data_IF_913015914946
#
_entry.id   IF_913015914946
#
_cell.length_a   1.000
_cell.length_b   1.000
_cell.length_c   1.000
_cell.angle_alpha   90.00
_cell.angle_beta   90.00
_cell.angle_gamma   90.00
#
_symmetry.space_group_name_H-M   'P 1'
#
loop_
_entity.id
_entity.type
_entity.pdbx_description
1 polymer ?
#
# COMPACT_ATOMS: atom_id res chain seq x y z
N UNK A 1 16.72 30.73 -38.71
CA UNK A 1 16.81 30.09 -37.44
C UNK A 1 15.31 29.59 -36.82
N UNK A 2 15.09 27.88 -37.18
CA UNK A 2 13.62 27.73 -37.25
C UNK A 2 13.38 26.96 -35.26
N UNK A 3 12.70 27.83 -34.57
CA UNK A 3 12.22 27.44 -33.52
C UNK A 3 11.52 26.32 -33.08
N UNK A 4 11.86 25.31 -32.43
CA UNK A 4 11.40 23.98 -32.54
C UNK A 4 9.94 24.18 -31.84
N UNK A 5 8.97 23.74 -32.74
CA UNK A 5 7.25 23.87 -32.49
C UNK A 5 7.44 23.62 -30.82
N UNK A 6 6.78 24.29 -29.52
CA UNK A 6 6.27 23.56 -28.06
C UNK A 6 5.39 22.65 -28.43
N UNK A 7 5.54 21.50 -27.96
CA UNK A 7 4.78 20.52 -28.12
C UNK A 7 3.62 21.08 -26.85
N UNK A 8 2.78 21.08 -26.61
CA UNK A 8 1.85 21.48 -25.85
C UNK A 8 1.64 20.46 -24.75
N UNK A 9 1.50 19.54 -24.05
CA UNK A 9 1.29 18.51 -23.63
C UNK A 9 -0.60 18.54 -23.32
N UNK A 10 -1.39 17.84 -24.24
CA UNK A 10 -2.19 18.13 -24.31
C UNK A 10 -2.81 17.05 -22.54
N UNK A 11 -3.06 17.67 -22.02
CA UNK A 11 -3.64 16.63 -20.60
C UNK A 11 -4.73 15.93 -20.98
N UNK A 12 -4.70 14.61 -20.67
CA UNK A 12 -6.34 14.10 -21.09
C UNK A 12 -7.27 14.18 -20.36
N UNK A 13 -8.23 14.29 -20.15
CA UNK A 13 -9.06 14.58 -19.47
C UNK A 13 -9.61 13.24 -18.75
N UNK A 14 -9.95 13.82 -17.26
CA UNK A 14 -10.42 12.55 -16.86
C UNK A 14 -11.91 11.94 -17.33
N UNK A 15 -11.48 10.20 -16.80
CA UNK A 15 -12.36 9.39 -17.78
C UNK A 15 -13.96 9.66 -17.01
N UNK A 16 -15.10 9.91 -17.85
CA UNK A 16 -16.25 9.73 -17.25
C UNK A 16 -16.43 8.77 -16.30
N UNK A 17 -17.09 9.74 -15.28
CA UNK A 17 -17.12 8.57 -13.96
C UNK A 17 -16.35 8.98 -13.03
N UNK A 18 -15.27 9.30 -13.07
CA UNK A 18 -14.15 9.56 -12.61
C UNK A 18 -14.07 10.65 -11.53
N UNK A 19 -14.18 11.45 -11.98
CA UNK A 19 -14.72 13.19 -11.79
C UNK A 19 -15.81 13.42 -10.77
N UNK A 20 -17.02 12.51 -11.10
CA UNK A 20 -18.12 12.23 -10.37
C UNK A 20 -18.22 11.79 -9.37
N UNK A 21 -17.60 10.58 -9.16
CA UNK A 21 -17.30 9.65 -8.10
C UNK A 21 -16.70 10.73 -6.85
N UNK A 22 -15.26 11.32 -7.48
CA UNK A 22 -14.30 12.21 -6.40
C UNK A 22 -15.18 13.35 -6.28
N UNK A 23 -15.76 14.40 -7.01
CA UNK A 23 -16.45 15.24 -6.54
C UNK A 23 -17.98 14.73 -5.96
N UNK A 24 -18.68 13.49 -5.47
CA UNK A 24 -19.46 12.82 -4.38
C UNK A 24 -18.80 12.66 -3.51
N UNK A 25 -17.14 12.48 -3.16
CA UNK A 25 -17.39 12.12 -2.14
C UNK A 25 -16.60 13.77 -1.62
N UNK A 26 -16.02 14.45 -2.15
CA UNK A 26 -15.88 15.77 -1.84
C UNK A 26 -17.27 16.29 -1.77
N UNK A 27 -18.50 16.27 -1.95
CA UNK A 27 -19.34 16.79 -1.14
C UNK A 27 -19.84 16.16 -0.01
N UNK A 28 -19.53 15.12 0.16
CA UNK A 28 -19.85 14.15 1.55
C UNK A 28 -19.55 14.43 2.34
N UNK A 29 -17.92 15.10 2.30
CA UNK A 29 -16.68 15.30 2.89
C UNK A 29 -17.30 17.00 3.54
N UNK A 30 -17.62 17.92 2.95
CA UNK A 30 -18.49 19.00 2.99
C UNK A 30 -19.89 18.78 4.07
N UNK A 31 -20.78 17.96 3.77
CA UNK A 31 -22.31 17.85 4.44
C UNK A 31 -22.22 16.81 5.58
N UNK A 32 -21.36 16.12 5.65
CA UNK A 32 -21.16 15.20 6.82
C UNK A 32 -19.96 15.41 8.02
N UNK A 33 -19.35 16.27 8.06
CA UNK A 33 -18.06 16.65 8.61
C UNK A 33 -17.73 15.30 9.33
N UNK A 34 -16.68 15.71 10.20
CA UNK A 34 -15.75 14.70 10.36
C UNK A 34 -16.36 13.58 11.36
N UNK A 35 -15.80 12.09 10.28
CA UNK A 35 -16.61 11.04 11.65
C UNK A 35 -15.84 11.10 13.38
N UNK A 36 -16.87 10.33 13.98
CA UNK A 36 -16.46 10.46 15.18
C UNK A 36 -15.61 9.00 15.70
N UNK A 37 -15.35 8.72 16.84
CA UNK A 37 -14.43 7.85 17.16
C UNK A 37 -15.05 6.62 16.73
N UNK A 38 -16.07 6.63 17.17
CA UNK A 38 -16.99 4.97 17.24
C UNK A 38 -17.53 5.43 15.90
N UNK A 39 -17.85 5.76 14.86
CA UNK A 39 -17.44 5.38 13.36
C UNK A 39 -16.50 4.54 13.16
N UNK A 40 -15.18 5.73 12.89
CA UNK A 40 -13.82 5.05 12.64
C UNK A 40 -13.85 3.57 12.89
N UNK A 41 -14.01 3.43 14.00
CA UNK A 41 -14.06 2.11 14.80
C UNK A 41 -14.87 1.08 14.09
N UNK A 42 -16.03 1.48 13.37
CA UNK A 42 -16.65 0.50 12.90
C UNK A 42 -16.67 0.40 11.13
N UNK A 43 -16.18 1.63 11.16
CA UNK A 43 -15.50 1.22 9.18
C UNK A 43 -14.32 0.03 9.47
N UNK A 44 -13.50 0.33 10.80
CA UNK A 44 -12.45 -0.35 10.43
C UNK A 44 -12.78 -1.97 11.02
N UNK A 45 -13.37 -2.21 11.84
CA UNK A 45 -14.44 -3.23 11.84
C UNK A 45 -15.18 -3.87 10.69
N UNK A 46 -15.14 -2.92 9.87
CA UNK A 46 -16.15 -3.44 8.35
C UNK A 46 -14.97 -4.04 8.08
N UNK A 47 -13.89 -3.48 7.60
CA UNK A 47 -13.08 -3.86 6.64
C UNK A 47 -12.36 -5.14 7.26
N UNK A 48 -12.13 -5.33 8.71
CA UNK A 48 -11.62 -6.74 9.23
C UNK A 48 -12.64 -7.65 8.76
N UNK A 49 -14.22 -7.53 8.94
CA UNK A 49 -15.03 -8.52 8.44
C UNK A 49 -14.77 -8.93 7.01
N UNK A 50 -14.14 -7.77 5.97
CA UNK A 50 -14.08 -8.17 4.46
C UNK A 50 -13.02 -9.12 4.46
N UNK A 51 -12.14 -9.18 5.38
CA UNK A 51 -10.91 -9.78 5.06
C UNK A 51 -11.25 -10.88 5.94
N UNK A 52 -11.56 -11.06 7.03
CA UNK A 52 -11.79 -12.09 7.79
C UNK A 52 -13.30 -13.32 7.25
N UNK A 53 -13.83 -13.11 6.60
CA UNK A 53 -14.72 -13.68 6.34
C UNK A 53 -15.08 -14.03 4.62
N UNK A 54 -13.72 -13.63 4.39
CA UNK A 54 -13.70 -13.68 2.28
C UNK A 54 -12.16 -14.11 2.26
N UNK A 55 -11.75 -14.34 3.36
CA UNK A 55 -10.09 -15.39 3.44
C UNK A 55 -9.93 -16.38 1.92
N UNK A 56 -10.56 -17.29 2.24
CA UNK A 56 -10.26 -18.14 0.75
C UNK A 56 -10.54 -17.52 -0.55
N UNK A 57 -11.85 -16.58 -0.86
CA UNK A 57 -11.67 -16.01 -1.84
C UNK A 57 -10.75 -14.67 -2.73
N UNK A 58 -10.07 -14.36 -1.24
CA UNK A 58 -8.84 -13.28 -1.27
C UNK A 58 -7.78 -14.17 -2.00
N UNK A 59 -7.37 -15.34 -0.87
CA UNK A 59 -6.06 -16.10 -2.04
C UNK A 59 -6.57 -16.63 -3.31
N UNK A 60 -7.36 -17.35 -2.82
CA UNK A 60 -7.78 -18.16 -4.67
C UNK A 60 -7.50 -16.75 -5.45
N UNK A 61 -7.95 -15.71 -5.45
CA UNK A 61 -7.77 -14.53 -6.18
C UNK A 61 -6.12 -14.19 -6.61
N UNK A 62 -5.41 -13.96 -5.65
CA UNK A 62 -3.99 -13.37 -5.27
C UNK A 62 -3.62 -14.60 -6.20
N UNK A 63 -3.54 -16.09 -5.74
CA UNK A 63 -2.88 -16.53 -6.07
C UNK A 63 -3.24 -17.35 -7.67
N UNK A 64 -4.70 -16.96 -8.15
CA UNK A 64 -4.71 -16.87 -9.94
C UNK A 64 -3.77 -15.93 -10.60
N UNK A 65 -3.95 -14.31 -10.16
CA UNK A 65 -3.42 -13.34 -10.21
C UNK A 65 -1.68 -13.76 -10.81
N UNK A 66 -1.22 -14.77 -9.55
CA UNK A 66 0.22 -14.63 -9.54
C UNK A 66 0.71 -16.26 -10.27
N UNK A 67 -0.32 -16.83 -10.99
CA UNK A 67 0.53 -18.45 -11.62
C UNK A 67 0.29 -19.35 -10.15
N UNK A 68 -0.18 -19.37 -9.45
CA UNK A 68 -0.09 -20.44 -8.24
C UNK A 68 0.69 -20.29 -7.06
N UNK A 69 1.12 -18.46 -6.65
CA UNK A 69 1.39 -18.06 -5.33
C UNK A 69 1.02 -18.93 -4.00
N UNK A 70 1.61 -19.23 -3.15
CA UNK A 70 1.12 -19.71 -2.53
C UNK A 70 0.00 -19.28 -1.06
N UNK A 71 -0.65 -20.22 -0.96
CA UNK A 71 -2.08 -19.08 0.08
C UNK A 71 -0.66 -18.99 1.76
N UNK A 72 -0.47 -19.81 1.92
CA UNK A 72 0.73 -19.60 3.21
C UNK A 72 1.18 -18.08 2.92
N UNK A 73 1.86 -18.05 1.64
CA UNK A 73 2.54 -16.66 1.58
C UNK A 73 1.73 -15.37 1.59
N UNK A 74 0.40 -15.72 0.57
CA UNK A 74 -0.50 -14.93 1.21
C UNK A 74 -1.17 -14.53 2.49
N UNK A 75 -1.32 -15.32 3.45
CA UNK A 75 -1.94 -15.43 4.31
C UNK A 75 -0.67 -14.53 5.65
N UNK A 76 0.69 -14.41 5.02
CA UNK A 76 1.80 -14.46 6.16
C UNK A 76 1.81 -12.54 5.55
N UNK A 77 2.20 -12.57 4.25
CA UNK A 77 2.47 -11.42 3.42
C UNK A 77 1.21 -10.19 3.46
N UNK A 78 0.21 -10.73 2.82
CA UNK A 78 -0.64 -9.75 3.21
C UNK A 78 -1.67 -9.75 4.03
N UNK A 79 -2.77 -11.14 4.48
CA UNK A 79 -3.97 -11.02 5.35
C UNK A 79 -3.12 -10.30 7.05
N UNK A 80 -2.38 -11.15 6.75
CA UNK A 80 -1.92 -11.28 8.57
C UNK A 80 -1.69 -9.27 8.64
N UNK A 81 -0.42 -8.97 8.03
CA UNK A 81 -0.54 -7.20 7.98
C UNK A 81 -1.58 -6.72 8.44
N UNK A 82 -2.83 -6.35 7.48
CA UNK A 82 -3.44 -5.55 7.55
C UNK A 82 -4.53 -6.55 8.25
N UNK A 83 -4.58 -7.44 9.34
CA UNK A 83 -5.59 -7.92 10.28
C UNK A 83 -4.50 -7.26 11.68
N UNK A 84 -3.36 -7.29 11.31
CA UNK A 84 -2.68 -6.69 12.48
C UNK A 84 -2.54 -5.23 12.67
N UNK A 85 -2.29 -4.54 11.62
CA UNK A 85 -2.80 -3.28 11.35
C UNK A 85 -4.13 -2.82 12.18
N UNK A 86 -5.10 -3.26 11.68
CA UNK A 86 -6.43 -2.74 12.23
C UNK A 86 -6.33 -3.02 13.76
N UNK A 87 -5.82 -3.99 14.32
CA UNK A 87 -5.90 -4.62 15.93
C UNK A 87 -5.14 -3.16 16.15
N UNK A 88 -4.06 -3.10 15.92
CA UNK A 88 -2.79 -1.60 16.02
C UNK A 88 -3.62 -0.06 16.45
N UNK A 89 -4.21 -0.07 15.03
CA UNK A 89 -4.86 1.19 14.59
C UNK A 89 -5.95 1.27 16.01
N UNK A 90 -7.01 0.00 16.08
CA UNK A 90 -7.86 0.26 17.00
C UNK A 90 -7.03 0.36 18.75
N UNK A 91 -6.74 0.10 18.93
CA UNK A 91 -6.26 -0.24 20.33
C UNK A 91 -5.37 1.45 20.42
N UNK A 92 -4.85 2.34 19.60
CA UNK A 92 -4.48 3.31 19.77
C UNK A 92 -5.28 4.71 19.34
N UNK A 93 -6.38 4.35 18.56
CA UNK A 93 -6.66 5.55 17.73
C UNK A 93 -7.40 6.46 18.53
N UNK A 94 -7.95 5.94 19.98
CA UNK A 94 -8.59 7.32 20.55
C UNK A 94 -7.12 8.15 21.50
N UNK A 95 -6.50 7.61 21.65
CA UNK A 95 -5.46 8.26 21.96
C UNK A 95 -4.41 9.02 21.32
N UNK A 96 -4.53 8.69 20.07
CA UNK A 96 -4.04 9.74 18.74
C UNK A 96 -4.81 10.69 18.23
N UNK A 97 -6.36 10.68 18.54
CA UNK A 97 -7.31 11.55 18.18
C UNK A 97 -7.47 12.99 19.33
N UNK A 98 -6.89 12.49 20.64
CA UNK A 98 -6.49 13.61 21.62
C UNK A 98 -5.78 14.60 20.64
N UNK A 99 -6.27 16.13 21.67
CA UNK A 99 -5.99 17.10 21.28
C UNK A 99 -4.71 17.16 22.13
N UNK A 100 -3.43 17.79 21.62
CA UNK A 100 -1.86 18.08 22.22
C UNK A 100 -1.94 19.54 22.59
N UNK A 101 -1.54 19.78 24.06
CA UNK A 101 -1.23 20.98 24.39
C UNK A 101 0.18 21.10 23.94
N UNK A 102 0.15 22.35 23.95
CA UNK A 102 1.58 23.12 23.38
C UNK A 102 1.69 24.25 24.33
N UNK A 103 2.94 24.66 24.38
CA UNK A 103 3.36 25.79 25.35
C UNK A 103 3.10 26.73 24.71
N UNK A 104 3.02 27.91 25.41
CA UNK A 104 3.14 29.75 24.81
C UNK A 104 3.97 29.96 25.61
N UNK A 105 4.81 31.19 24.93
CA UNK A 105 5.59 32.20 25.45
C UNK A 105 4.80 33.45 26.72
N UNK A 106 6.13 33.60 27.33
CA UNK A 106 5.04 34.38 28.23
C UNK A 106 3.98 35.41 28.20
N UNK A 107 4.41 36.01 27.15
CA UNK A 107 3.34 37.66 26.60
C UNK A 107 2.32 36.69 26.51
N UNK A 108 2.19 35.58 25.57
CA UNK A 108 0.87 35.37 25.34
C UNK A 108 -0.08 34.86 26.52
N UNK A 109 0.40 34.95 27.72
CA UNK A 109 -0.28 34.17 28.97
C UNK A 109 -1.25 35.24 29.35
N UNK A 110 -2.63 35.02 29.48
CA UNK A 110 -3.25 33.36 30.20
C UNK A 110 -3.81 32.43 28.78
N UNK A 111 -3.41 32.63 27.73
CA UNK A 111 -3.70 32.00 26.06
C UNK A 111 -3.13 30.20 26.42
N UNK A 112 -4.08 29.32 26.25
CA UNK A 112 -3.44 28.31 25.53
C UNK A 112 -3.26 27.99 24.23
N UNK A 113 -2.35 26.97 23.80
CA UNK A 113 -2.39 26.48 22.57
C UNK A 113 -2.59 24.94 23.16
N UNK A 114 -3.43 24.08 21.22
CA UNK A 114 -3.23 22.82 21.13
C UNK A 114 -3.35 22.62 19.85
N UNK A 115 -2.47 21.41 19.71
CA UNK A 115 -2.94 20.79 17.70
C UNK A 115 -3.77 19.83 18.33
N UNK A 116 -4.57 20.03 17.27
CA UNK A 116 -5.79 18.72 16.98
C UNK A 116 -5.66 18.41 15.52
N UNK A 117 -5.70 16.99 15.04
CA UNK A 117 -5.83 16.50 14.05
C UNK A 117 -6.84 16.26 13.69
N UNK A 118 -7.18 16.36 12.30
CA UNK A 118 -7.97 16.29 11.55
C UNK A 118 -8.20 15.70 10.53
N UNK A 119 -9.49 15.11 9.61
CA UNK A 119 -9.09 14.41 8.37
C UNK A 119 -8.88 15.56 7.19
N UNK A 120 -8.21 15.30 5.84
CA UNK A 120 -7.57 15.97 5.60
C UNK A 120 -8.46 15.86 3.99
N UNK A 121 -9.35 14.99 4.14
CA UNK A 121 -10.85 15.09 3.50
C UNK A 121 -10.64 13.85 2.05
N UNK A 122 -10.71 13.72 1.06
CA UNK A 122 -10.51 12.60 0.05
C UNK A 122 -9.32 12.61 -0.17
N UNK A 123 -8.96 10.79 0.12
CA UNK A 123 -7.46 10.26 -0.13
C UNK A 123 -7.50 9.34 -1.05
N UNK A 124 -6.07 9.83 -2.28
CA UNK A 124 -6.42 8.98 -3.45
C UNK A 124 -5.01 7.91 -3.11
N UNK A 125 -5.90 6.44 -3.28
CA UNK A 125 -4.46 5.54 -2.92
C UNK A 125 -4.09 4.94 -4.83
N UNK A 126 -3.02 4.85 -5.13
CA UNK A 126 -3.01 4.43 -6.36
C UNK A 126 -1.99 2.92 -6.06
N UNK A 127 -2.47 1.53 -5.82
CA UNK A 127 -1.76 0.31 -5.57
C UNK A 127 -0.96 -0.35 -6.48
N UNK A 128 -0.06 -1.18 -5.96
CA UNK A 128 0.77 -1.59 -6.88
C UNK A 128 0.62 -3.49 -6.80
N UNK A 129 1.25 -3.96 -7.59
CA UNK A 129 0.47 -5.68 -7.80
C UNK A 129 1.39 -6.40 -7.78
N UNK A 130 2.44 -6.16 -6.89
CA UNK A 130 3.11 -7.17 -6.08
C UNK A 130 2.61 -7.60 -4.63
N UNK A 131 1.98 -6.83 -3.97
CA UNK A 131 1.05 -6.83 -3.09
C UNK A 131 0.03 -6.45 -3.13
N UNK A 132 -1.16 -7.30 -3.63
CA UNK A 132 -2.10 -5.98 -4.14
C UNK A 132 -3.44 -5.98 -3.14
N UNK A 133 -3.18 -6.94 -1.83
CA UNK A 133 -4.20 -6.22 -0.46
C UNK A 133 -3.65 -5.69 0.36
N UNK A 134 -2.54 -6.11 0.41
CA UNK A 134 -1.77 -5.50 1.93
C UNK A 134 -1.25 -3.87 1.39
N UNK A 135 -1.18 -3.36 -0.23
CA UNK A 135 -1.02 -2.16 -0.72
C UNK A 135 -1.93 -1.73 -0.86
N UNK A 136 -2.78 -1.79 -0.78
CA UNK A 136 -4.38 -1.37 -1.22
C UNK A 136 -4.78 -0.73 0.48
N UNK A 137 -5.05 -2.67 1.03
CA UNK A 137 -5.85 -2.26 2.55
C UNK A 137 -4.92 -1.26 3.60
N UNK A 138 -3.77 -1.64 3.52
CA UNK A 138 -3.21 -1.10 5.08
C UNK A 138 -3.68 0.70 4.70
N UNK A 139 -3.12 1.39 3.34
CA UNK A 139 -3.37 2.48 3.21
C UNK A 139 -5.07 3.15 3.59
N UNK A 140 -6.05 2.30 3.10
CA UNK A 140 -7.16 2.44 3.38
C UNK A 140 -7.60 2.38 4.53
N UNK A 141 -6.93 1.31 5.31
CA UNK A 141 -7.32 1.42 7.31
C UNK A 141 -6.82 2.79 7.81
N UNK A 142 -5.78 2.98 7.53
CA UNK A 142 -5.13 3.94 7.81
C UNK A 142 -5.84 5.53 7.56
N UNK A 143 -6.40 5.55 6.54
CA UNK A 143 -6.63 6.69 5.86
C UNK A 143 -8.28 6.72 6.26
N UNK A 144 -9.11 5.96 6.48
CA UNK A 144 -10.65 5.84 7.45
C UNK A 144 -10.06 5.99 8.79
N UNK A 145 -9.22 5.45 9.58
CA UNK A 145 -8.85 5.46 10.73
C UNK A 145 -8.75 7.40 11.12
N UNK A 146 -7.96 7.62 10.17
CA UNK A 146 -7.97 9.63 10.18
C UNK A 146 -9.44 10.56 9.50
N UNK A 147 -9.85 9.47 10.08
CA UNK A 147 -11.84 10.03 9.29
C UNK A 147 -11.90 10.55 7.51
N UNK A 148 -11.09 10.25 6.87
CA UNK A 148 -11.10 10.69 5.08
C UNK A 148 -11.79 9.40 4.82
N UNK A 149 -11.66 9.78 3.15
CA UNK A 149 -13.07 9.26 2.69
C UNK A 149 -11.89 9.01 1.80
N UNK A 150 -11.96 7.66 0.49
CA UNK A 150 -10.84 7.11 0.34
C UNK A 150 -11.40 6.92 -1.50
N UNK A 151 -10.46 7.21 -2.75
CA UNK A 151 -10.51 6.45 -3.89
C UNK A 151 -9.58 5.52 -4.09
N UNK A 152 -9.66 4.43 -4.52
CA UNK A 152 -8.51 3.72 -4.81
C UNK A 152 -8.48 3.04 -6.49
N UNK A 153 -7.29 3.01 -6.88
CA UNK A 153 -7.16 2.56 -8.13
C UNK A 153 -6.14 1.15 -7.93
N UNK A 154 -6.51 0.26 -7.77
CA UNK A 154 -5.75 -1.24 -7.58
C UNK A 154 -5.05 -1.13 -9.00
N UNK A 155 -4.05 -2.24 -9.00
CA UNK A 155 -3.11 -2.50 -9.98
C UNK A 155 -4.21 -3.50 -11.21
N UNK A 156 -3.74 -3.49 -12.53
CA UNK A 156 -4.59 -4.17 -13.72
C UNK A 156 -3.92 -5.02 -14.23
N UNK A 157 -2.67 -5.16 -13.22
CA UNK A 157 -1.78 -6.60 -13.32
C UNK A 157 -2.51 -7.76 -12.19
N UNK A 158 -3.30 -6.81 -11.77
CA UNK A 158 -3.88 -8.32 -10.50
C UNK A 158 -5.24 -8.27 -10.84
N UNK A 159 -5.55 -8.29 -12.06
CA UNK A 159 -7.20 -7.64 -12.37
C UNK A 159 -8.35 -8.76 -11.60
N UNK A 160 -8.05 -10.35 -10.94
CA UNK A 160 -9.27 -11.53 -10.20
C UNK A 160 -9.26 -10.44 -8.96
N UNK A 161 -8.16 -10.23 -8.18
CA UNK A 161 -8.02 -9.50 -6.92
C UNK A 161 -8.42 -7.99 -6.77
N UNK A 162 -8.02 -7.53 -7.89
CA UNK A 162 -8.60 -5.99 -7.97
C UNK A 162 -9.92 -5.71 -7.98
N UNK A 163 -10.78 -6.60 -9.05
CA UNK A 163 -12.40 -6.80 -9.05
C UNK A 163 -12.90 -7.12 -7.59
N UNK A 164 -11.98 -8.33 -6.92
CA UNK A 164 -12.90 -9.17 -5.94
C UNK A 164 -12.77 -7.93 -4.60
N UNK A 165 -11.93 -6.73 -4.58
CA UNK A 165 -11.75 -5.65 -3.73
C UNK A 165 -12.76 -4.77 -4.24
N UNK A 166 -12.64 -4.47 -5.38
CA UNK A 166 -13.77 -3.67 -5.73
C UNK A 166 -15.45 -3.77 -5.31
N UNK A 167 -15.61 -5.67 -5.82
CA UNK A 167 -17.04 -5.99 -4.97
C UNK A 167 -17.22 -6.01 -3.68
N UNK A 168 -16.09 -6.45 -3.17
CA UNK A 168 -16.44 -6.43 -1.85
C UNK A 168 -16.40 -5.46 -0.82
N UNK A 169 -15.35 -4.16 -1.33
CA UNK A 169 -15.63 -3.17 -0.48
C UNK A 169 -16.74 -1.95 -0.86
N UNK A 170 -17.20 -2.06 -1.81
CA UNK A 170 -18.56 -1.21 -2.84
C UNK A 170 -19.89 -2.05 -1.78
N UNK A 171 -19.81 -3.48 -1.54
CA UNK A 171 -21.08 -4.07 -0.93
C UNK A 171 -20.92 -3.75 0.66
N UNK A 172 -19.72 -2.77 0.99
CA UNK A 172 -19.31 -2.92 2.21
C UNK A 172 -19.72 -1.27 2.71
N UNK A 173 -19.03 -0.21 1.70
CA UNK A 173 -19.39 1.11 1.68
C UNK A 173 -19.96 1.98 0.61
N UNK A 174 -20.30 2.63 0.91
CA UNK A 174 -20.91 3.65 -0.01
C UNK A 174 -19.74 4.15 -1.27
N UNK A 175 -20.49 4.61 -2.28
CA UNK A 175 -19.19 5.06 -3.06
C UNK A 175 -18.78 6.25 -2.96
N UNK A 176 -19.33 7.37 -1.52
CA UNK A 176 -19.08 8.61 -1.25
C UNK A 176 -17.86 8.77 -0.09
N UNK A 177 -18.09 7.43 0.58
CA UNK A 177 -17.20 6.78 1.52
C UNK A 177 -15.63 6.19 1.27
N UNK A 178 -15.80 5.28 0.39
CA UNK A 178 -15.31 4.13 -0.77
C UNK A 178 -15.60 3.61 -2.25
N UNK A 179 -14.48 4.10 -2.66
CA UNK A 179 -14.52 3.82 -4.22
C UNK A 179 -13.25 3.25 -4.90
N UNK A 180 -13.99 1.95 -5.24
CA UNK A 180 -12.67 1.24 -5.81
C UNK A 180 -12.86 1.59 -7.38
N UNK A 181 -12.03 2.07 -8.32
CA UNK A 181 -12.22 2.12 -9.50
C UNK A 181 -11.00 1.40 -10.58
N UNK A 182 -11.72 -0.05 -11.31
CA UNK A 182 -10.65 -0.77 -12.04
C UNK A 182 -10.32 -0.23 -13.72
N UNK A 183 -9.01 -0.08 -13.74
CA UNK A 183 -8.56 0.31 -15.28
C UNK A 183 -7.43 0.12 -15.33
N UNK A 184 -7.11 0.75 -16.35
CA UNK A 184 -5.40 0.14 -17.13
C UNK A 184 -3.99 1.63 -16.87
N UNK A 185 -3.32 1.90 -17.21
CA UNK A 185 -2.63 2.86 -16.84
C UNK A 185 -3.06 4.35 -17.20
N UNK A 186 -3.77 4.09 -18.27
CA UNK A 186 -4.15 5.64 -18.61
C UNK A 186 -5.36 6.04 -17.26
N UNK A 187 -6.26 5.07 -17.08
CA UNK A 187 -6.88 5.74 -15.73
C UNK A 187 -5.98 5.96 -14.39
N UNK A 188 -5.30 5.60 -14.21
CA UNK A 188 -4.14 5.59 -13.39
C UNK A 188 -3.74 6.97 -13.52
N UNK A 189 -3.46 7.47 -15.10
CA UNK A 189 -2.78 8.64 -14.84
C UNK A 189 -4.16 10.14 -14.69
N UNK A 190 -4.86 9.46 -15.44
CA UNK A 190 -6.04 10.36 -14.72
C UNK A 190 -6.43 10.23 -13.20
N UNK A 191 -6.60 9.69 -12.94
CA UNK A 191 -6.63 9.43 -11.45
C UNK A 191 -5.31 9.85 -10.61
N UNK A 192 -4.75 10.10 -10.98
CA UNK A 192 -3.37 10.97 -10.42
C UNK A 192 -3.75 12.43 -10.55
N UNK A 193 -4.52 12.60 -11.50
CA UNK A 193 -4.71 14.26 -12.21
C UNK A 193 -5.98 14.60 -11.12
N UNK A 194 -6.76 14.01 -10.59
CA UNK A 194 -8.12 14.53 -9.13
C UNK A 194 -7.26 15.40 -8.14
N UNK A 195 -8.20 16.43 -8.27
CA UNK A 195 -6.99 17.68 -6.62
C UNK A 195 -7.54 16.68 -5.68
N UNK A 196 -7.25 15.76 -5.17
CA UNK A 196 -7.13 14.93 -4.28
C UNK A 196 -6.43 15.85 -3.05
N UNK A 197 -7.44 15.55 -1.51
CA UNK A 197 -6.43 16.72 -0.57
C UNK A 197 -5.43 15.31 0.30
N UNK A 198 -4.76 14.18 -0.30
CA UNK A 198 -4.01 13.84 -0.18
C UNK A 198 -3.47 12.56 -1.57
N UNK A 199 -2.36 12.29 -2.12
CA UNK A 199 -2.82 10.52 -2.57
C UNK A 199 -1.79 10.44 -2.35
N UNK A 200 -1.71 9.14 -2.26
CA UNK A 200 -0.73 7.65 -1.90
C UNK A 200 -0.30 6.90 -3.04
N UNK A 201 0.64 6.61 -3.50
CA UNK A 201 1.34 5.96 -4.47
C UNK A 201 2.09 4.75 -4.01
N UNK A 202 2.31 3.27 -4.35
CA UNK A 202 3.40 2.22 -4.45
C UNK A 202 3.43 2.01 -5.75
N UNK A 203 4.58 1.70 -5.81
CA UNK A 203 5.29 1.68 -7.40
C UNK A 203 6.34 1.84 -7.48
N UNK A 204 6.51 1.79 -8.98
CA UNK A 204 8.46 2.57 -9.52
C UNK A 204 8.54 3.72 -9.56
N UNK A 205 9.57 3.90 -8.88
CA UNK A 205 10.03 5.54 -9.13
C UNK A 205 9.62 6.41 -10.22
N UNK A 206 9.64 5.68 -11.48
CA UNK A 206 9.50 6.01 -13.42
C UNK A 206 8.61 6.46 -12.83
N UNK A 207 7.28 5.70 -12.21
CA UNK A 207 5.88 5.72 -12.15
C UNK A 207 5.75 6.87 -11.13
N UNK A 208 6.26 6.94 -10.16
CA UNK A 208 5.90 7.74 -9.10
C UNK A 208 6.53 9.54 -9.53
N UNK A 209 7.62 9.46 -10.12
CA UNK A 209 7.60 10.68 -10.66
C UNK A 209 6.51 11.58 -11.64
N UNK A 210 5.60 10.80 -12.31
CA UNK A 210 4.83 11.23 -13.42
C UNK A 210 3.57 11.03 -12.36
N UNK A 211 3.24 10.44 -11.35
CA UNK A 211 1.71 10.36 -10.38
C UNK A 211 2.61 12.19 -9.32
N UNK A 212 4.01 11.87 -8.88
CA UNK A 212 4.01 13.50 -8.57
C UNK A 212 4.51 14.96 -9.45
N UNK A 213 4.39 14.67 -10.33
CA UNK A 213 4.02 15.67 -11.46
C UNK A 213 2.78 16.19 -11.88
N UNK A 214 1.95 14.76 -11.72
CA UNK A 214 0.13 15.21 -11.97
C UNK A 214 -0.18 15.91 -10.96
N UNK A 215 0.26 15.50 -9.39
CA UNK A 215 -0.46 15.95 -7.80
C UNK A 215 0.30 17.33 -8.03
N UNK A 216 1.37 17.90 -8.76
CA UNK A 216 2.00 19.38 -8.21
C UNK A 216 1.03 20.08 -8.80
N UNK A 217 0.04 19.70 -9.85
CA UNK A 217 -0.69 20.72 -11.10
C UNK A 217 -1.88 21.75 -9.67
N UNK A 218 -2.27 20.30 -8.87
CA UNK A 218 -2.84 20.62 -7.88
C UNK A 218 -2.67 20.80 -6.46
N UNK A 219 -1.62 21.01 -6.35
CA UNK A 219 -0.65 21.41 -4.66
C UNK A 219 -1.05 19.98 -4.13
N UNK A 220 -1.50 19.35 -4.35
CA UNK A 220 -1.98 17.78 -3.63
C UNK A 220 -0.46 16.94 -3.01
N UNK A 221 -0.42 16.98 -1.74
CA UNK A 221 0.47 16.62 -0.96
C UNK A 221 0.49 14.95 -1.89
N UNK A 222 1.69 14.14 -1.63
CA UNK A 222 1.95 12.82 -1.75
C UNK A 222 2.71 12.33 -0.83
N UNK A 223 2.08 10.89 -0.88
CA UNK A 223 2.88 9.91 -0.04
C UNK A 223 3.57 8.84 -1.21
N UNK A 224 4.73 8.72 -1.40
CA UNK A 224 5.17 7.58 -2.85
C UNK A 224 6.38 6.72 -1.90
N UNK A 225 5.37 5.41 -2.04
CA UNK A 225 6.13 4.12 -1.52
C UNK A 225 6.81 3.47 -2.75
N UNK A 226 8.40 3.91 -2.92
CA UNK A 226 8.71 3.31 -4.05
C UNK A 226 9.64 1.73 -4.01
N UNK A 227 10.67 1.37 -5.14
CA UNK A 227 11.71 0.38 -5.32
C UNK A 227 12.79 1.17 -4.64
N UNK A 228 13.54 -0.42 -4.03
CA UNK A 228 14.51 0.25 -3.92
C UNK A 228 15.59 -1.25 -4.52
N UNK A 229 16.88 -0.83 -4.05
CA UNK A 229 18.09 -1.49 -4.01
C UNK A 229 19.04 -1.79 -2.58
N UNK A 230 17.96 -2.77 -2.53
CA UNK A 230 18.09 -2.93 -0.34
C UNK A 230 19.94 -3.84 -0.25
N UNK A 231 20.58 -3.69 0.03
CA UNK A 231 22.02 -4.03 0.16
C UNK A 231 21.99 -4.39 1.88
N UNK A 232 23.08 -5.98 1.42
CA UNK A 232 23.00 -6.48 2.57
C UNK A 232 24.93 -6.91 3.04
N UNK A 233 24.75 -6.20 4.28
CA UNK A 233 26.42 -5.75 4.76
C UNK A 233 26.71 -7.33 5.85
N UNK A 234 27.69 -8.76 5.17
CA UNK A 234 27.53 -9.49 6.48
C UNK A 234 29.01 -9.09 6.90
N UNK A 235 28.93 -8.71 8.47
CA UNK A 235 30.34 -8.88 8.63
C UNK A 235 30.78 -10.12 9.08
N UNK A 236 32.60 -9.60 9.74
CA UNK A 236 33.89 -10.83 9.45
C UNK A 236 33.21 -11.67 10.60
N UNK A 237 32.42 -11.80 11.70
CA UNK A 237 32.08 -12.18 12.62
C UNK A 237 30.96 -12.45 12.13
N UNK A 238 30.24 -12.53 11.14
CA UNK A 238 28.34 -13.19 11.85
C UNK A 238 28.83 -14.80 11.10
N UNK A 239 28.05 -15.28 11.25
CA UNK A 239 27.63 -16.75 10.68
C UNK A 239 26.90 -17.01 9.53
N UNK A 240 28.08 -17.07 8.50
CA UNK A 240 27.73 -17.34 7.07
C UNK A 240 26.70 -18.34 6.10
N UNK A 241 26.41 -19.69 7.40
CA UNK A 241 25.53 -20.41 6.99
C UNK A 241 24.37 -19.38 7.54
N UNK A 242 24.28 -19.21 8.71
CA UNK A 242 22.83 -18.66 9.52
C UNK A 242 22.62 -17.19 8.24
N UNK A 243 23.19 -16.51 7.89
CA UNK A 243 22.75 -15.53 7.22
C UNK A 243 22.49 -15.96 5.85
N UNK A 244 23.16 -16.79 4.97
CA UNK A 244 22.60 -17.43 3.46
C UNK A 244 21.41 -17.89 3.67
N UNK A 245 20.76 -18.53 4.93
CA UNK A 245 19.80 -19.28 5.57
C UNK A 245 18.39 -18.02 5.70
N UNK A 246 18.79 -17.22 6.15
CA UNK A 246 17.43 -15.91 6.47
C UNK A 246 17.29 -15.19 5.21
N UNK A 247 19.19 -14.47 4.45
CA UNK A 247 18.34 -14.18 3.20
C UNK A 247 17.66 -14.85 2.36
N UNK A 248 18.12 -16.09 1.96
CA UNK A 248 17.61 -16.94 1.23
C UNK A 248 15.96 -16.82 1.61
N UNK A 249 15.70 -16.85 2.57
CA UNK A 249 14.17 -16.81 3.00
C UNK A 249 13.64 -15.33 2.66
N UNK A 250 14.23 -14.19 2.94
CA UNK A 250 13.64 -13.31 2.46
C UNK A 250 14.09 -12.66 0.99
N UNK A 251 14.85 -13.52 0.34
CA UNK A 251 15.06 -13.36 -1.19
C UNK A 251 13.84 -13.57 -1.71
N UNK A 252 13.67 -15.29 -1.58
CA UNK A 252 12.91 -16.24 -2.09
C UNK A 252 11.35 -15.99 -2.07
N UNK A 253 11.21 -14.79 -0.95
CA UNK A 253 9.49 -15.16 -0.51
C UNK A 253 8.77 -13.61 -1.39
N UNK A 254 7.56 -14.05 -1.79
CA UNK A 254 7.01 -13.49 -3.46
C UNK A 254 8.40 -13.40 -4.55
N UNK A 255 8.77 -14.62 -4.52
CA UNK A 255 10.20 -14.50 -5.98
C UNK A 255 10.95 -12.94 -5.84
N UNK A 256 11.17 -12.48 -4.68
CA UNK A 256 11.62 -11.27 -4.81
C UNK A 256 10.75 -10.53 -5.04
N UNK A 257 9.59 -10.20 -5.30
CA UNK A 257 9.11 -9.17 -6.11
C UNK A 257 8.62 -8.27 -4.63
N UNK A 258 9.16 -7.84 -3.84
CA UNK A 258 9.37 -6.46 -2.68
C UNK A 258 10.10 -5.92 -3.05
N UNK A 259 9.42 -4.85 -2.54
CA UNK A 259 10.25 -3.58 -2.45
C UNK A 259 11.93 -3.34 -1.79
N UNK A 260 11.22 -4.01 -0.39
CA UNK A 260 12.63 -4.62 0.42
C UNK A 260 13.54 -5.37 0.61
N UNK A 261 13.38 -6.02 -0.82
CA UNK A 261 14.14 -7.59 -1.17
C UNK A 261 15.43 -7.47 -1.02
N UNK A 262 16.13 -8.44 -0.77
CA UNK A 262 17.58 -8.21 -0.31
C UNK A 262 18.22 -8.25 -1.69
N UNK A 263 19.12 -7.24 -2.51
CA UNK A 263 19.01 -7.05 -3.64
C UNK A 263 20.35 -7.52 -4.26
N UNK A 264 21.60 -7.12 -3.33
CA UNK A 264 23.07 -7.40 -3.31
C UNK A 264 23.27 -7.43 -1.98
N UNK A 265 24.44 -8.32 -1.84
CA UNK A 265 24.87 -8.83 -1.00
C UNK A 265 26.90 -8.76 -0.89
N UNK A 266 27.25 -7.79 0.22
CA UNK A 266 28.71 -7.19 0.41
C UNK A 266 28.85 -8.60 1.44
N UNK A 267 30.25 -9.07 1.28
CA UNK A 267 30.51 -10.23 2.18
C UNK A 267 31.76 -10.29 2.20
N UNK A 268 33.06 -11.01 3.40
CA UNK A 268 34.07 -10.40 2.78
C UNK A 268 34.82 -11.53 1.80
N UNK A 269 35.32 -11.28 1.37
CA UNK A 269 36.25 -11.91 0.26
C UNK A 269 36.50 -13.54 0.03
N UNK A 270 37.10 -13.77 1.22
CA UNK A 270 37.29 -15.35 1.87
C UNK A 270 36.10 -16.10 1.95
N UNK A 271 34.82 -15.59 2.18
CA UNK A 271 33.41 -15.91 2.35
C UNK A 271 32.98 -16.19 1.68
N UNK A 272 33.14 -15.27 0.25
CA UNK A 272 32.50 -15.17 -1.15
C UNK A 272 32.00 -16.99 -1.34
N UNK A 273 32.55 -17.77 -1.56
CA UNK A 273 32.41 -19.28 -2.32
C UNK A 273 31.32 -20.04 -1.25
N UNK A 274 31.91 -19.76 0.47
CA UNK A 274 31.25 -20.53 1.27
C UNK A 274 29.82 -19.62 1.29
N UNK A 275 30.00 -18.91 0.68
CA UNK A 275 28.34 -17.92 0.95
C UNK A 275 27.21 -18.62 0.06
N UNK A 276 27.81 -18.46 -1.09
CA UNK A 276 27.57 -19.49 -2.90
C UNK A 276 27.03 -20.65 -2.25
N UNK A 277 28.18 -21.00 -1.54
CA UNK A 277 27.51 -23.05 -1.31
C UNK A 277 26.53 -23.19 -0.21
N UNK A 278 26.43 -22.15 0.78
CA UNK A 278 25.32 -22.52 1.79
C UNK A 278 24.12 -21.56 1.07
N UNK A 279 23.98 -20.82 0.08
CA UNK A 279 22.69 -19.97 -0.65
C UNK A 279 22.56 -21.22 -1.33
N UNK A 280 23.09 -22.00 -1.99
CA UNK A 280 22.53 -22.88 -3.08
C UNK A 280 21.98 -23.95 -2.28
N UNK A 281 22.66 -24.27 -1.07
CA UNK A 281 21.97 -25.60 -0.50
C UNK A 281 20.48 -25.15 0.16
N UNK A 282 20.35 -23.77 0.52
CA UNK A 282 18.94 -23.67 0.98
C UNK A 282 18.22 -23.01 0.06
N UNK A 283 18.41 -22.93 -1.40
CA UNK A 283 16.96 -22.58 -2.10
C UNK A 283 17.02 -24.28 -2.66
N UNK A 284 18.26 -25.03 -2.66
CA UNK A 284 17.35 -26.53 -2.90
C UNK A 284 16.59 -26.80 -1.75
N UNK A 285 17.03 -26.46 -0.70
CA UNK A 285 15.86 -26.71 0.53
C UNK A 285 14.68 -26.31 0.30
N UNK A 286 14.57 -24.97 0.09
CA UNK A 286 13.01 -24.49 -0.17
C UNK A 286 12.66 -24.35 -1.38
N UNK A 287 13.19 -25.32 -2.61
CA UNK A 287 12.44 -25.63 -3.89
C UNK A 287 11.97 -26.82 -2.92
N UNK A 288 12.45 -27.53 -2.41
CA UNK A 288 12.26 -29.31 -2.20
C UNK A 288 11.28 -29.03 -1.29
N UNK A 289 10.65 -28.32 -0.80
CA UNK A 289 9.89 -27.91 0.55
C UNK A 289 8.93 -27.48 -0.29
N UNK A 290 9.29 -26.52 -0.85
CA UNK A 290 8.23 -26.30 -2.06
C UNK A 290 7.01 -27.56 -2.68
N UNK A 291 7.84 -28.15 -3.30
CA UNK A 291 7.78 -29.06 -3.80
C UNK A 291 6.47 -29.90 -3.13
N UNK A 292 7.60 -30.53 -2.05
CA UNK A 292 6.70 -31.46 -1.33
C UNK A 292 5.62 -30.73 -0.92
N UNK A 293 5.51 -29.68 -0.28
CA UNK A 293 3.65 -28.95 -0.40
C UNK A 293 2.98 -29.04 -1.27
N UNK A 294 3.22 -29.25 -2.05
CA UNK A 294 2.97 -29.28 -3.34
C UNK A 294 1.98 -30.49 -3.34
N UNK A 295 2.59 -31.28 -3.22
CA UNK A 295 2.51 -33.10 -3.52
C UNK A 295 2.21 -33.19 -2.26
N UNK A 296 2.01 -32.59 -1.46
CA UNK A 296 1.23 -33.07 -0.09
C UNK A 296 -0.28 -32.61 -0.25
N UNK A 297 -1.22 -31.80 -1.39
CA UNK A 297 -2.06 -31.19 -1.45
C UNK A 297 -3.16 -31.41 -2.19
N UNK A 298 -2.29 -32.23 -3.36
CA UNK A 298 -3.07 -32.87 -4.19
C UNK A 298 -3.37 -34.09 -3.72
#
# INVERSE_FOLDING_TARGET
MNQPARITPTTPSPAPGLTELFEAQKAAVRAQGVPSYAQRIADLNAILRVVSDNQDRLLEAVSADFGNRSFAETRLGELMPVINGIKHIRSHLKAWMRPSRRKVGIVFKPATARVIYQPLGVVGILAPWNYPLTLTLVPLIEALAAGNRVMIKPSELTPRTSELLRQLLGETFSAEQVTVVTGDALLASQFSELPFDHLVFTGSTYVGRHVMAAAARNLTPVTLELGGKSPVVICEDYSIKKAARMLAIGKLFNAGQTCVAPDYILVPREHVNSFAGEWLAXXXXXXXXXXXXXXXAS
#
